data_IF_036771283593
#
_entry.id   IF_036771283593
#
_cell.length_a   1.000
_cell.length_b   1.000
_cell.length_c   1.000
_cell.angle_alpha   90.00
_cell.angle_beta   90.00
_cell.angle_gamma   90.00
#
_symmetry.space_group_name_H-M   'P 1'
#
loop_
_entity.id
_entity.type
_entity.pdbx_description
1 polymer ?
#
# COMPACT_ATOMS: atom_id res chain seq x y z
N UNK A 1 -26.62 -2.40 -20.50
CA UNK A 1 -26.14 -3.30 -20.25
C UNK A 1 -26.75 -3.63 -18.85
N UNK A 2 -26.95 -5.08 -18.72
CA UNK A 2 -27.19 -5.41 -17.09
C UNK A 2 -25.70 -6.50 -16.78
N UNK A 3 -25.01 -6.74 -15.66
CA UNK A 3 -24.54 -7.66 -14.85
C UNK A 3 -24.83 -8.12 -14.10
N UNK A 4 -25.17 -9.54 -14.06
CA UNK A 4 -25.92 -10.12 -13.10
C UNK A 4 -24.79 -11.55 -12.14
N UNK A 5 -24.59 -11.14 -11.04
CA UNK A 5 -24.09 -12.09 -10.32
C UNK A 5 -25.08 -13.44 -9.56
N UNK A 6 -24.84 -14.27 -9.13
CA UNK A 6 -25.02 -15.26 -8.61
C UNK A 6 -24.11 -16.02 -7.86
N UNK A 7 -24.07 -15.70 -6.65
CA UNK A 7 -23.33 -16.47 -5.40
C UNK A 7 -23.66 -17.73 -5.22
N UNK A 8 -22.87 -18.39 -4.69
CA UNK A 8 -22.96 -19.87 -3.96
C UNK A 8 -23.96 -19.65 -2.57
N UNK A 9 -23.50 -18.87 -1.77
CA UNK A 9 -23.51 -18.51 -0.47
C UNK A 9 -24.32 -16.76 -0.47
N UNK A 10 -24.74 -16.68 0.56
CA UNK A 10 -24.71 -15.59 0.91
C UNK A 10 -23.58 -14.44 1.39
N UNK A 11 -23.19 -13.75 1.22
CA UNK A 11 -21.86 -12.77 1.16
C UNK A 11 -21.95 -10.83 1.89
N UNK A 12 -22.27 -10.63 2.79
CA UNK A 12 -22.25 -9.44 3.32
C UNK A 12 -21.59 -8.42 3.02
N UNK A 13 -20.57 -8.76 2.68
CA UNK A 13 -19.32 -8.22 2.13
C UNK A 13 -19.39 -8.32 0.62
N UNK A 14 -20.50 -8.43 0.41
CA UNK A 14 -20.08 -8.42 -1.52
C UNK A 14 -19.29 -7.23 -2.14
N UNK A 15 -20.32 -6.14 -1.88
CA UNK A 15 -20.45 -5.20 -2.40
C UNK A 15 -18.79 -4.22 -2.05
N UNK A 16 -18.11 -4.52 -0.57
CA UNK A 16 -16.62 -4.17 -0.31
C UNK A 16 -15.69 -5.38 -1.25
N UNK A 17 -16.45 -6.40 -1.46
CA UNK A 17 -15.39 -7.15 -3.01
C UNK A 17 -15.01 -6.28 -4.08
N UNK A 18 -16.39 -6.03 -4.62
CA UNK A 18 -16.56 -5.14 -5.63
C UNK A 18 -15.35 -4.30 -6.32
N UNK A 19 -14.77 -3.62 -4.66
CA UNK A 19 -13.81 -2.67 -5.06
C UNK A 19 -12.43 -2.95 -5.03
N UNK A 20 -12.09 -4.16 -5.29
CA UNK A 20 -10.94 -5.21 -5.45
C UNK A 20 -10.53 -4.78 -6.91
N UNK A 21 -9.46 -4.34 -7.46
CA UNK A 21 -9.03 -4.15 -8.40
C UNK A 21 -9.15 -5.85 -9.31
N UNK A 22 -9.79 -6.59 -8.70
CA UNK A 22 -9.73 -8.17 -9.51
C UNK A 22 -11.16 -8.10 -10.17
N UNK A 23 -11.82 -7.50 -9.85
CA UNK A 23 -13.48 -7.15 -10.17
C UNK A 23 -13.38 -6.05 -11.14
N UNK A 24 -12.32 -5.42 -11.39
CA UNK A 24 -12.79 -4.19 -12.26
C UNK A 24 -12.61 -4.78 -13.99
N UNK A 25 -13.56 -3.68 -14.30
CA UNK A 25 -13.75 -4.71 -15.91
C UNK A 25 -12.78 -4.26 -16.74
N UNK A 26 -12.81 -5.09 -17.50
CA UNK A 26 -11.38 -5.09 -18.73
C UNK A 26 -11.52 -4.57 -20.03
N UNK A 27 -11.58 -3.99 -20.53
CA UNK A 27 -11.94 -3.79 -21.82
C UNK A 27 -11.16 -5.10 -22.86
N UNK A 28 -11.96 -5.69 -23.37
CA UNK A 28 -11.10 -7.30 -24.24
C UNK A 28 -10.70 -6.29 -25.51
N UNK A 29 -10.70 -5.57 -26.50
CA UNK A 29 -10.31 -5.08 -27.02
C UNK A 29 -9.27 -4.76 -27.21
N UNK A 30 -9.12 -3.64 -26.22
CA UNK A 30 -7.74 -2.61 -25.67
C UNK A 30 -7.19 -3.80 -25.72
N UNK A 31 -7.32 -5.00 -24.27
CA UNK A 31 -6.21 -5.90 -23.74
C UNK A 31 -5.73 -6.92 -24.83
N UNK A 32 -6.68 -6.85 -25.88
CA UNK A 32 -5.77 -7.88 -27.11
C UNK A 32 -4.95 -6.96 -28.04
N UNK A 33 -5.25 -5.50 -27.89
CA UNK A 33 -4.60 -4.41 -28.90
C UNK A 33 -2.79 -4.02 -28.15
N UNK A 34 -2.89 -4.16 -27.07
CA UNK A 34 -1.77 -4.09 -26.12
C UNK A 34 -1.54 -4.94 -26.03
N UNK A 35 -1.99 -6.46 -26.32
CA UNK A 35 -0.83 -7.46 -25.51
C UNK A 35 0.17 -7.57 -24.31
N UNK A 36 1.67 -7.89 -24.31
CA UNK A 36 2.07 -7.87 -23.31
C UNK A 36 2.45 -6.01 -22.74
N UNK A 37 2.16 -5.33 -23.34
CA UNK A 37 2.10 -3.94 -23.09
C UNK A 37 0.90 -3.49 -22.12
N UNK A 38 -0.43 -4.42 -22.09
CA UNK A 38 -1.32 -4.03 -21.54
C UNK A 38 -0.47 -3.66 -19.66
N UNK A 39 -1.04 -2.58 -19.44
CA UNK A 39 -1.04 -2.54 -17.58
C UNK A 39 0.39 -1.65 -17.46
N UNK A 40 1.46 -1.55 -18.36
CA UNK A 40 2.58 -0.94 -18.13
C UNK A 40 2.69 0.82 -17.38
N UNK A 41 2.83 0.72 -16.03
CA UNK A 41 2.57 1.76 -15.20
C UNK A 41 4.00 3.27 -16.68
N UNK A 42 4.93 2.42 -16.77
CA UNK A 42 5.72 3.49 -17.58
C UNK A 42 5.21 3.91 -19.12
N UNK A 43 3.84 3.26 -19.47
CA UNK A 43 3.15 3.94 -20.71
C UNK A 43 1.73 4.26 -20.66
N UNK A 44 1.71 5.26 -20.23
CA UNK A 44 0.29 5.87 -20.31
C UNK A 44 -0.96 4.94 -21.05
N UNK A 45 -0.45 5.47 -22.69
CA UNK A 45 -1.20 4.68 -23.54
C UNK A 45 -1.52 3.12 -22.73
N UNK A 46 -1.34 2.27 -22.12
CA UNK A 46 -1.46 1.23 -22.02
C UNK A 46 -2.76 0.57 -21.94
N UNK A 47 -2.87 1.77 -20.67
CA UNK A 47 -3.73 2.06 -19.73
C UNK A 47 -5.25 2.00 -20.08
N UNK A 48 -6.30 1.78 -20.30
CA UNK A 48 -7.66 2.42 -19.85
C UNK A 48 -7.69 3.06 -18.46
N UNK A 49 -8.76 4.16 -19.08
CA UNK A 49 -8.91 5.00 -17.42
C UNK A 49 -10.44 5.13 -17.50
N UNK A 50 -11.16 4.75 -16.22
CA UNK A 50 -12.05 5.12 -15.78
C UNK A 50 -12.80 5.70 -14.62
N UNK A 51 -11.77 6.21 -13.76
CA UNK A 51 -11.06 7.00 -12.65
C UNK A 51 -11.39 8.71 -12.84
N UNK A 52 -11.18 9.16 -12.24
CA UNK A 52 -11.15 10.94 -11.71
C UNK A 52 -9.67 11.47 -12.39
N UNK A 53 -8.72 10.26 -12.27
CA UNK A 53 -7.75 10.64 -13.02
C UNK A 53 -6.61 9.88 -13.58
N UNK A 54 -6.18 10.38 -14.65
CA UNK A 54 -5.47 9.62 -15.38
C UNK A 54 -3.65 9.80 -15.28
N UNK A 55 -3.01 8.42 -15.80
CA UNK A 55 -1.68 8.75 -15.25
C UNK A 55 -0.90 9.44 -16.41
N UNK A 56 -0.18 10.85 -16.42
CA UNK A 56 0.38 11.42 -16.97
C UNK A 56 1.78 11.16 -17.35
N UNK A 57 2.54 10.76 -15.86
CA UNK A 57 3.96 10.49 -16.32
C UNK A 57 4.29 9.65 -15.12
N UNK A 58 4.82 8.38 -15.36
CA UNK A 58 6.03 7.34 -14.05
C UNK A 58 7.21 8.16 -14.22
N UNK A 59 8.03 8.42 -13.35
CA UNK A 59 9.76 8.28 -12.86
C UNK A 59 10.27 7.79 -11.99
N UNK A 60 10.67 6.37 -12.31
CA UNK A 60 11.24 5.95 -11.17
C UNK A 60 12.05 6.36 -10.14
N UNK A 61 11.66 6.25 -8.50
CA UNK A 61 12.03 7.07 -7.79
C UNK A 61 12.28 8.34 -8.03
N UNK A 62 11.74 8.91 -8.26
CA UNK A 62 11.21 10.16 -8.39
C UNK A 62 9.64 10.79 -8.67
N UNK A 63 9.09 10.59 -9.22
CA UNK A 63 6.99 11.30 -9.06
C UNK A 63 6.14 10.32 -9.99
N UNK A 64 5.21 10.25 -9.70
CA UNK A 64 4.30 9.79 -10.10
C UNK A 64 2.93 11.49 -10.25
N UNK A 65 2.99 11.63 -12.01
CA UNK A 65 1.97 12.70 -11.80
C UNK A 65 0.51 11.99 -12.88
N UNK A 66 -0.32 12.56 -12.52
CA UNK A 66 -2.35 12.35 -12.79
C UNK A 66 -2.25 13.39 -13.24
N UNK A 67 -2.95 13.78 -14.18
CA UNK A 67 -3.64 14.86 -14.88
C UNK A 67 -5.48 14.36 -14.90
N UNK A 68 -6.25 15.32 -14.63
CA UNK A 68 -7.84 15.31 -14.04
C UNK A 68 -8.38 14.51 -15.70
N UNK A 69 -9.34 13.70 -15.79
CA UNK A 69 -9.69 12.59 -16.69
C UNK A 69 -11.20 13.45 -17.15
N UNK A 70 -10.98 14.63 -18.27
CA UNK A 70 -11.54 14.90 -18.50
C UNK A 70 -13.30 14.43 -19.47
N UNK A 71 -12.94 12.71 -19.69
CA UNK A 71 -13.96 11.74 -19.67
C UNK A 71 -14.15 10.96 -18.44
N UNK A 72 -13.90 11.50 -17.10
CA UNK A 72 -14.80 10.76 -15.84
C UNK A 72 -15.97 11.10 -16.41
N UNK A 73 -17.08 10.18 -15.66
CA UNK A 73 -18.45 10.63 -15.72
C UNK A 73 -19.38 11.59 -14.43
N UNK A 74 -18.00 11.95 -13.40
CA UNK A 74 -18.43 12.91 -12.65
C UNK A 74 -17.42 14.16 -12.44
N UNK A 75 -16.62 14.26 -13.23
CA UNK A 75 -15.54 15.49 -13.45
C UNK A 75 -16.03 16.29 -13.08
N UNK A 76 -17.24 16.87 -13.18
CA UNK A 76 -17.42 18.13 -12.07
C UNK A 76 -17.20 18.49 -11.05
N UNK A 77 -16.87 17.08 -10.20
CA UNK A 77 -16.76 17.12 -8.41
C UNK A 77 -15.26 16.83 -8.88
N UNK A 78 -14.68 16.83 -9.63
CA UNK A 78 -13.04 16.43 -9.53
C UNK A 78 -12.34 17.75 -9.56
N UNK A 79 -11.54 18.35 -8.46
CA UNK A 79 -11.30 20.09 -7.98
C UNK A 79 -10.07 20.06 -8.27
N UNK A 80 -9.24 18.93 -8.72
CA UNK A 80 -7.68 19.30 -8.87
C UNK A 80 -7.41 18.86 -10.14
N UNK A 81 -6.74 19.66 -10.71
CA UNK A 81 -6.54 19.44 -12.32
C UNK A 81 -5.24 18.55 -12.48
N UNK A 82 -4.47 18.20 -11.39
CA UNK A 82 -3.21 17.69 -11.44
C UNK A 82 -2.47 17.28 -10.07
N UNK A 83 -2.73 15.55 -9.83
CA UNK A 83 -2.09 15.44 -8.46
C UNK A 83 -0.65 15.02 -8.50
N UNK A 84 0.56 15.10 -7.97
CA UNK A 84 1.80 14.97 -7.73
C UNK A 84 2.40 14.29 -7.05
N UNK A 85 2.76 12.83 -7.23
CA UNK A 85 3.17 12.36 -5.66
C UNK A 85 4.47 12.40 -6.18
N UNK A 86 5.58 12.69 -5.07
CA UNK A 86 6.94 12.58 -5.28
C UNK A 86 7.85 11.85 -4.20
N UNK A 87 8.88 11.00 -4.99
CA UNK A 87 9.13 9.22 -4.23
C UNK A 87 9.93 9.87 -3.06
N UNK A 88 9.42 9.63 -1.63
CA UNK A 88 10.74 9.80 -0.79
C UNK A 88 11.18 8.54 -0.24
N UNK A 89 12.26 8.25 0.26
CA UNK A 89 13.18 6.91 0.19
C UNK A 89 12.92 6.32 1.74
N UNK A 90 12.25 6.94 2.68
CA UNK A 90 11.82 6.57 4.24
C UNK A 90 12.97 6.80 5.07
N UNK A 91 14.38 7.28 4.12
CA UNK A 91 15.28 7.51 5.50
C UNK A 91 15.42 8.59 6.42
N UNK A 92 14.23 9.88 5.90
CA UNK A 92 14.34 11.17 6.71
C UNK A 92 13.26 11.53 7.03
N UNK A 93 12.40 10.88 8.10
CA UNK A 93 11.14 10.82 8.68
C UNK A 93 10.95 12.85 8.51
N UNK A 94 11.32 13.31 8.78
CA UNK A 94 11.67 15.02 9.18
C UNK A 94 11.41 15.37 8.26
N UNK A 95 11.86 15.03 6.54
CA UNK A 95 11.94 15.83 5.41
C UNK A 95 10.26 15.92 4.87
N UNK A 96 9.52 15.16 5.45
CA UNK A 96 7.79 14.68 4.91
C UNK A 96 7.20 16.13 5.67
N UNK A 97 7.51 16.80 6.95
CA UNK A 97 7.18 18.14 7.56
C UNK A 97 7.91 19.07 7.13
N UNK A 98 9.18 18.86 6.68
CA UNK A 98 9.90 20.40 6.31
C UNK A 98 9.26 20.51 4.78
N UNK A 99 8.91 19.87 3.53
CA UNK A 99 8.66 19.92 2.61
C UNK A 99 6.97 20.37 2.92
N UNK A 100 6.28 20.07 3.89
CA UNK A 100 4.81 20.57 3.93
C UNK A 100 4.75 21.70 4.23
N UNK A 101 5.75 22.03 5.52
CA UNK A 101 6.16 23.69 6.07
C UNK A 101 6.52 24.69 5.11
N UNK A 102 7.54 23.98 4.12
CA UNK A 102 7.93 24.82 3.12
C UNK A 102 6.74 25.10 1.54
N UNK A 103 5.48 24.64 1.69
CA UNK A 103 4.77 24.35 0.76
C UNK A 103 5.07 23.50 -0.18
N UNK A 104 6.43 22.92 -0.51
CA UNK A 104 6.13 21.78 -1.52
C UNK A 104 5.14 20.95 -1.45
N UNK A 105 4.65 20.20 -0.58
CA UNK A 105 3.70 19.38 -0.68
C UNK A 105 2.38 20.09 0.60
N UNK A 106 1.47 19.54 0.07
CA UNK A 106 -0.23 20.00 -0.01
C UNK A 106 -0.85 19.09 1.75
N UNK A 107 -0.08 17.54 1.57
CA UNK A 107 -0.39 16.66 2.13
C UNK A 107 0.92 15.79 2.76
N UNK A 108 1.53 15.71 4.28
CA UNK A 108 2.40 14.87 4.29
C UNK A 108 1.63 14.09 5.41
N UNK A 109 2.79 12.66 5.40
CA UNK A 109 2.74 11.93 6.34
C UNK A 109 3.10 12.39 7.76
N UNK A 110 2.47 12.26 9.22
CA UNK A 110 3.19 12.78 10.54
C UNK A 110 3.43 11.27 11.08
N UNK A 111 4.76 10.51 11.37
CA UNK A 111 4.65 9.49 11.91
C UNK A 111 5.04 10.38 13.47
N UNK A 112 4.62 8.99 14.64
CA UNK A 112 4.36 8.93 16.03
C UNK A 112 5.59 8.53 16.72
N UNK A 113 6.77 8.22 15.40
CA UNK A 113 7.91 8.14 15.94
C UNK A 113 9.10 8.71 15.57
N UNK A 114 8.60 9.89 14.54
CA UNK A 114 9.72 10.96 14.78
C UNK A 114 10.23 11.73 15.66
N UNK A 115 11.36 12.60 15.78
CA UNK A 115 12.17 13.12 16.85
C UNK A 115 11.32 14.38 16.67
N UNK A 116 10.52 15.16 16.24
CA UNK A 116 9.94 16.11 15.90
C UNK A 116 8.50 16.10 16.27
N UNK A 117 7.98 14.64 16.28
CA UNK A 117 6.29 14.53 16.18
C UNK A 117 5.49 15.81 17.05
N UNK A 118 6.06 15.48 18.26
CA UNK A 118 5.46 16.55 19.27
C UNK A 118 5.57 17.81 19.09
N UNK A 119 6.57 18.42 18.37
CA UNK A 119 6.35 19.83 17.85
C UNK A 119 5.69 19.88 16.70
N UNK A 120 5.84 18.98 15.52
CA UNK A 120 4.99 19.15 14.81
C UNK A 120 3.00 19.18 15.07
N UNK A 121 3.06 18.03 15.76
CA UNK A 121 1.34 18.21 16.35
C UNK A 121 1.14 19.33 17.04
N UNK A 122 2.05 19.52 17.82
CA UNK A 122 1.49 21.42 18.55
C UNK A 122 1.61 22.47 17.71
N UNK A 123 2.27 22.28 16.27
CA UNK A 123 2.64 23.55 15.45
C UNK A 123 1.23 23.36 14.47
N UNK A 124 0.56 21.93 14.15
CA UNK A 124 -0.39 22.15 12.97
C UNK A 124 -1.35 21.59 13.53
N UNK A 125 -1.67 21.87 15.13
CA UNK A 125 -2.83 20.38 15.63
C UNK A 125 -4.41 20.61 14.78
N UNK A 126 -4.35 22.03 14.62
CA UNK A 126 -5.81 21.92 13.62
C UNK A 126 -5.91 21.47 12.26
N UNK A 127 -5.03 21.17 11.78
CA UNK A 127 -4.05 20.47 10.91
C UNK A 127 -3.71 18.94 10.16
N UNK A 128 -4.22 18.58 11.59
CA UNK A 128 -3.27 17.02 11.55
C UNK A 128 -5.05 16.21 11.71
N UNK A 129 -4.92 15.49 11.12
CA UNK A 129 -6.15 14.41 10.69
C UNK A 129 -5.94 12.71 11.00
N UNK A 130 -6.50 12.42 11.71
CA UNK A 130 -6.05 10.56 11.88
C UNK A 130 -7.18 10.01 11.06
N UNK A 131 -6.81 8.81 10.15
CA UNK A 131 -7.79 8.25 9.65
C UNK A 131 -8.35 6.99 10.69
N UNK A 132 -8.99 6.39 9.68
CA UNK A 132 -9.84 5.41 11.08
C UNK A 132 -9.06 4.20 11.04
N UNK A 133 -9.11 3.50 11.95
CA UNK A 133 -8.10 2.39 12.24
C UNK A 133 -8.59 1.29 10.55
N UNK A 134 -7.54 0.70 10.50
CA UNK A 134 -7.61 0.35 9.22
C UNK A 134 -7.94 -1.52 9.83
N UNK A 135 -8.96 -2.20 8.90
CA UNK A 135 -8.88 -3.77 9.03
C UNK A 135 -8.05 -4.89 8.78
N UNK A 136 -6.61 -4.51 8.87
CA UNK A 136 -5.69 -5.26 8.81
C UNK A 136 -5.02 -5.21 10.28
N UNK A 137 -4.79 -6.71 10.06
CA UNK A 137 -4.03 -7.29 11.16
C UNK A 137 -2.13 -7.49 10.74
N UNK A 138 -1.50 -6.80 11.61
CA UNK A 138 -0.22 -7.10 11.45
C UNK A 138 0.12 -8.12 12.63
N UNK A 139 1.25 -8.72 11.78
CA UNK A 139 1.84 -9.92 12.69
C UNK A 139 3.10 -10.60 12.38
N UNK A 140 3.66 -11.56 12.64
CA UNK A 140 4.25 -12.42 12.47
C UNK A 140 4.81 -13.78 12.14
N UNK A 141 4.58 -13.55 11.17
CA UNK A 141 3.78 -15.33 10.51
C UNK A 141 5.51 -16.42 10.88
N UNK A 142 5.10 -17.37 12.17
CA UNK A 142 6.14 -18.52 12.18
C UNK A 142 6.35 -19.80 11.29
N UNK A 143 7.10 -20.22 10.42
CA UNK A 143 6.97 -21.18 9.87
C UNK A 143 7.38 -22.22 10.78
N UNK A 144 6.58 -23.18 10.96
CA UNK A 144 7.03 -24.55 11.83
C UNK A 144 7.21 -25.57 11.11
N UNK A 145 6.65 -25.64 10.34
CA UNK A 145 6.57 -26.92 8.95
C UNK A 145 7.51 -26.43 7.76
N UNK A 146 8.83 -25.79 8.08
CA UNK A 146 10.19 -25.43 7.22
C UNK A 146 11.07 -26.50 6.74
N UNK A 147 10.89 -26.84 5.02
CA UNK A 147 11.06 -27.80 4.74
C UNK A 147 12.24 -27.07 3.60
N UNK A 148 12.37 -25.96 3.41
CA UNK A 148 14.24 -25.40 2.82
C UNK A 148 14.63 -24.66 3.45
N UNK A 149 16.13 -24.26 3.53
CA UNK A 149 16.89 -23.20 4.37
C UNK A 149 17.57 -22.19 3.12
N UNK A 150 17.55 -22.16 1.70
CA UNK A 150 18.15 -22.07 0.59
C UNK A 150 18.31 -20.23 0.68
N UNK A 151 17.28 -19.36 1.27
CA UNK A 151 17.41 -17.83 1.62
C UNK A 151 17.68 -17.93 2.24
N UNK A 152 18.36 -18.16 3.55
CA UNK A 152 18.20 -18.06 5.10
C UNK A 152 19.88 -18.53 5.53
N UNK A 153 20.69 -17.82 6.71
CA UNK A 153 21.80 -18.18 6.79
C UNK A 153 22.32 -19.01 7.44
N UNK A 154 21.68 -20.07 7.62
CA UNK A 154 22.01 -21.52 8.01
C UNK A 154 22.46 -22.52 7.20
N UNK A 155 23.87 -22.81 7.21
CA UNK A 155 24.87 -22.88 6.68
C UNK A 155 24.70 -24.80 6.86
N UNK A 156 24.99 -25.09 7.78
CA UNK A 156 25.11 -26.55 8.53
C UNK A 156 23.57 -26.78 9.14
N UNK A 157 23.80 -28.40 9.38
CA UNK A 157 22.58 -29.48 9.66
C UNK A 157 22.34 -29.01 10.62
N UNK A 158 23.07 -28.87 11.96
CA UNK A 158 23.09 -28.81 13.29
C UNK A 158 22.14 -27.45 13.19
N UNK A 159 22.93 -26.11 12.47
CA UNK A 159 22.04 -24.62 12.90
C UNK A 159 20.53 -24.64 12.26
N UNK A 160 20.35 -25.89 11.35
CA UNK A 160 18.66 -26.09 10.64
C UNK A 160 18.57 -26.74 11.70
N UNK A 161 18.40 -28.07 12.11
CA UNK A 161 17.85 -28.81 13.22
C UNK A 161 17.42 -27.59 14.98
N UNK A 162 18.72 -27.38 15.04
CA UNK A 162 18.34 -26.19 16.00
C UNK A 162 17.14 -25.08 16.13
N UNK A 163 17.16 -24.51 14.64
CA UNK A 163 16.06 -23.54 14.15
C UNK A 163 14.89 -24.33 14.58
N UNK A 164 14.53 -25.17 14.00
CA UNK A 164 13.36 -26.33 13.68
C UNK A 164 12.96 -26.58 15.16
N UNK A 165 13.85 -26.82 15.71
CA UNK A 165 13.43 -27.51 16.68
C UNK A 165 13.18 -26.24 17.91
N UNK A 166 13.43 -25.16 17.83
CA UNK A 166 13.27 -23.88 18.61
C UNK A 166 11.87 -23.41 18.45
N UNK A 167 11.97 -23.51 17.09
CA UNK A 167 10.42 -22.70 15.78
C UNK A 167 9.15 -23.69 16.89
N UNK A 168 9.08 -25.05 16.45
CA UNK A 168 8.47 -26.17 17.35
C UNK A 168 7.74 -25.91 18.82
N UNK A 169 9.32 -25.59 19.14
CA UNK A 169 8.87 -25.41 20.94
C UNK A 169 7.52 -24.06 21.13
N UNK A 170 6.75 -24.51 21.72
CA UNK A 170 5.65 -23.41 22.04
C UNK A 170 6.29 -22.25 22.92
N UNK A 171 6.99 -22.67 23.84
CA UNK A 171 7.10 -21.59 24.63
C UNK A 171 8.00 -20.51 24.17
N UNK A 172 8.60 -21.13 23.46
CA UNK A 172 9.84 -20.25 22.69
C UNK A 172 9.32 -19.26 21.72
N UNK A 173 7.81 -19.51 21.16
CA UNK A 173 7.13 -19.14 20.03
C UNK A 173 6.39 -17.93 20.86
N UNK A 174 5.74 -18.04 22.09
CA UNK A 174 5.05 -17.31 22.87
C UNK A 174 6.14 -16.18 23.79
N UNK A 175 7.76 -16.66 23.79
CA UNK A 175 8.56 -15.68 24.49
C UNK A 175 8.57 -14.56 23.08
N UNK A 176 8.80 -14.89 22.01
CA UNK A 176 9.13 -14.28 20.64
C UNK A 176 7.41 -13.10 20.84
N UNK A 177 6.45 -12.91 21.27
CA UNK A 177 5.12 -12.54 21.81
C UNK A 177 5.08 -11.65 22.64
N UNK A 178 5.85 -12.08 23.58
CA UNK A 178 6.15 -11.21 24.76
C UNK A 178 7.20 -10.05 24.19
N UNK A 179 8.04 -10.47 23.93
CA UNK A 179 9.20 -9.61 23.63
C UNK A 179 9.06 -8.23 22.82
N UNK A 180 7.88 -8.42 21.96
CA UNK A 180 6.85 -7.26 21.31
C UNK A 180 6.50 -6.29 21.95
N UNK A 181 7.06 -4.85 22.37
CA UNK A 181 6.33 -4.04 22.92
C UNK A 181 5.21 -3.51 21.83
N UNK A 182 3.93 -3.96 22.02
CA UNK A 182 2.53 -3.92 21.25
C UNK A 182 2.11 -2.40 21.22
N UNK A 183 2.35 -1.88 22.59
CA UNK A 183 2.05 0.22 23.06
C UNK A 183 2.26 0.60 22.08
N UNK A 184 4.07 0.69 21.63
CA UNK A 184 5.10 1.47 21.01
C UNK A 184 4.83 0.93 18.90
N UNK A 185 4.52 -0.30 19.22
CA UNK A 185 4.49 -0.54 17.26
C UNK A 185 3.08 0.37 16.98
#
# INVERSE_FOLDING_TARGET
YTLQYTLKQPEPYWNSKMTYSLFWPVNEEFLKSKGDSFGKSTDPSSILYNGPYILKSLTAKSSIELAKNENYWDKDNVYFDTVKLTYDDGTDQESLERNFTDGVYNLARLYPTSSNYSKVEKQYKDNIFYTQPGAAVEGVGINIDRQTYGHTSKENDQQKTSTKTALLNKDFRQSLGFAIDRTNY
#
